data_IF_252007337555
#
_entry.id   IF_252007337555
#
_cell.length_a   1.000
_cell.length_b   1.000
_cell.length_c   1.000
_cell.angle_alpha   90.00
_cell.angle_beta   90.00
_cell.angle_gamma   90.00
#
_symmetry.space_group_name_H-M   'P 1'
#
loop_
_entity.id
_entity.type
_entity.pdbx_description
1 polymer ?
#
# COMPACT_ATOMS: atom_id res chain seq x y z
N UNK A 1 2.53 -15.12 71.66
CA UNK A 1 2.26 -13.80 71.08
C UNK A 1 1.70 -13.52 70.04
N UNK A 2 1.07 -13.10 69.69
CA UNK A 2 0.49 -13.61 68.21
C UNK A 2 0.98 -12.55 66.85
N UNK A 3 1.37 -12.58 65.71
CA UNK A 3 1.27 -11.83 65.02
C UNK A 3 1.09 -12.63 63.39
N UNK A 4 0.02 -12.36 62.98
CA UNK A 4 -0.55 -13.30 61.69
C UNK A 4 -0.29 -11.91 60.83
N UNK A 5 0.82 -12.12 59.84
CA UNK A 5 0.79 -11.24 58.46
C UNK A 5 0.30 -11.36 57.20
N UNK A 6 -0.42 -11.12 56.49
CA UNK A 6 -0.65 -11.61 54.95
C UNK A 6 -0.65 -9.63 54.82
N UNK A 7 0.77 -9.77 53.80
CA UNK A 7 0.37 -9.31 52.50
C UNK A 7 1.25 -9.22 51.44
N UNK A 8 1.35 -9.40 49.92
CA UNK A 8 1.87 -9.25 48.80
C UNK A 8 2.27 -7.78 48.89
N UNK A 9 4.01 -7.50 49.25
CA UNK A 9 4.43 -6.31 48.11
C UNK A 9 6.07 -6.90 48.05
N UNK A 10 6.45 -6.96 46.29
CA UNK A 10 7.96 -6.95 45.99
C UNK A 10 8.58 -6.47 47.15
N UNK A 11 9.73 -7.11 47.73
CA UNK A 11 10.73 -6.64 48.63
C UNK A 11 12.21 -7.33 48.12
N UNK A 12 12.92 -6.54 47.70
CA UNK A 12 14.38 -7.58 47.46
C UNK A 12 14.79 -6.87 48.57
N UNK A 13 15.86 -7.74 49.24
CA UNK A 13 15.91 -8.03 50.93
C UNK A 13 17.80 -8.20 49.91
N UNK A 14 18.57 -7.52 49.95
CA UNK A 14 19.98 -7.62 49.79
C UNK A 14 20.56 -8.06 50.93
N UNK A 15 20.90 -8.95 50.93
CA UNK A 15 21.93 -9.49 52.43
C UNK A 15 23.46 -9.40 52.01
N UNK A 16 24.14 -8.58 52.70
CA UNK A 16 25.52 -8.73 52.22
C UNK A 16 26.53 -9.56 53.87
N UNK A 17 26.63 -10.90 52.81
CA UNK A 17 27.18 -10.73 54.18
C UNK A 17 29.08 -10.94 54.16
N UNK A 18 29.44 -10.30 55.39
CA UNK A 18 31.37 -10.22 55.17
C UNK A 18 31.63 -11.04 55.76
N UNK A 19 32.59 -11.78 54.86
CA UNK A 19 33.33 -13.01 55.39
C UNK A 19 34.40 -12.97 54.59
N UNK A 20 35.76 -12.43 55.55
CA UNK A 20 37.15 -12.19 54.88
C UNK A 20 37.44 -13.31 53.72
N UNK A 21 38.15 -12.19 52.65
CA UNK A 21 38.77 -12.64 51.34
C UNK A 21 38.38 -12.76 50.38
N UNK A 22 37.45 -13.14 49.93
CA UNK A 22 36.77 -13.25 48.94
C UNK A 22 35.44 -12.59 48.91
N UNK A 23 34.98 -11.33 48.00
CA UNK A 23 33.45 -10.80 47.57
C UNK A 23 32.78 -11.86 46.43
N UNK A 24 32.13 -12.70 46.85
CA UNK A 24 31.47 -13.69 45.69
C UNK A 24 29.93 -12.78 45.52
N UNK A 25 29.74 -11.93 44.62
CA UNK A 25 29.09 -11.15 44.05
C UNK A 25 27.56 -12.67 43.40
N UNK A 26 27.33 -13.47 43.90
CA UNK A 26 25.96 -14.20 43.73
C UNK A 26 25.05 -13.86 43.59
N UNK A 27 24.60 -13.71 42.09
CA UNK A 27 23.28 -13.55 41.61
C UNK A 27 22.64 -14.58 42.17
N UNK A 28 21.07 -14.14 43.07
CA UNK A 28 20.24 -14.74 43.00
C UNK A 28 19.85 -15.72 42.07
N UNK A 29 19.33 -17.12 42.76
CA UNK A 29 18.93 -17.93 41.44
C UNK A 29 17.79 -17.98 40.52
N UNK A 30 16.83 -16.67 41.38
CA UNK A 30 15.56 -15.96 40.89
C UNK A 30 15.92 -15.03 39.95
N UNK A 31 16.95 -14.21 40.11
CA UNK A 31 17.40 -13.30 38.78
C UNK A 31 17.95 -14.00 37.74
N UNK A 32 18.60 -14.94 37.86
CA UNK A 32 18.85 -15.89 37.07
C UNK A 32 17.90 -16.75 36.14
N UNK A 33 16.87 -17.06 36.87
CA UNK A 33 16.01 -17.58 35.92
C UNK A 33 14.82 -16.52 35.42
N UNK A 34 14.87 -15.41 35.88
CA UNK A 34 14.18 -14.19 35.04
C UNK A 34 14.71 -13.70 34.01
N UNK A 35 15.91 -13.60 33.95
CA UNK A 35 17.27 -12.96 32.62
C UNK A 35 16.87 -14.18 31.91
N UNK A 36 16.97 -15.86 32.09
CA UNK A 36 16.95 -16.77 30.74
C UNK A 36 15.34 -16.87 30.16
N UNK A 37 14.31 -16.35 31.33
CA UNK A 37 12.68 -16.46 30.66
C UNK A 37 12.56 -14.94 30.12
N UNK A 38 13.55 -13.69 30.20
CA UNK A 38 12.70 -12.79 29.44
C UNK A 38 14.23 -13.33 28.37
N UNK A 39 15.35 -13.40 27.94
CA UNK A 39 15.80 -13.92 26.98
C UNK A 39 15.22 -14.87 25.90
N UNK A 40 14.59 -15.82 26.52
CA UNK A 40 13.55 -16.91 25.77
C UNK A 40 12.49 -16.25 24.99
N UNK A 41 11.84 -15.65 25.99
CA UNK A 41 10.58 -14.64 25.27
C UNK A 41 11.65 -13.85 24.20
N UNK A 42 12.37 -13.00 24.17
CA UNK A 42 12.83 -12.03 23.06
C UNK A 42 12.86 -12.92 22.20
N UNK A 43 13.70 -13.86 22.36
CA UNK A 43 14.15 -14.64 20.84
C UNK A 43 12.92 -15.40 20.23
N UNK A 44 11.80 -15.27 21.10
CA UNK A 44 10.84 -16.14 20.42
C UNK A 44 9.84 -14.72 19.36
N UNK A 45 9.86 -13.92 20.33
CA UNK A 45 9.07 -12.03 19.56
C UNK A 45 10.28 -11.82 18.29
N UNK A 46 11.40 -12.45 18.55
CA UNK A 46 12.09 -12.06 17.10
C UNK A 46 12.56 -13.00 16.15
N UNK A 47 11.98 -14.00 16.60
CA UNK A 47 11.60 -15.07 15.79
C UNK A 47 10.51 -15.05 14.90
N UNK A 48 9.31 -14.72 15.84
CA UNK A 48 8.92 -14.66 14.97
C UNK A 48 8.24 -12.81 14.34
N UNK A 49 8.65 -11.91 14.64
CA UNK A 49 8.96 -10.61 13.87
C UNK A 49 10.09 -11.39 12.76
N UNK A 50 10.56 -12.32 12.15
CA UNK A 50 11.33 -12.60 11.52
C UNK A 50 10.98 -13.30 10.63
N UNK A 51 9.60 -14.22 11.21
CA UNK A 51 8.83 -14.96 10.19
C UNK A 51 7.84 -14.03 9.82
N UNK A 52 7.16 -13.36 10.13
CA UNK A 52 6.48 -12.77 9.82
C UNK A 52 7.07 -11.17 8.64
N UNK A 53 7.91 -11.14 8.52
CA UNK A 53 8.94 -10.33 7.67
C UNK A 53 9.56 -11.39 6.78
N UNK A 54 9.71 -12.34 6.67
CA UNK A 54 9.81 -13.44 5.65
C UNK A 54 8.89 -14.10 4.71
N UNK A 55 7.53 -13.83 5.12
CA UNK A 55 5.94 -14.53 4.83
C UNK A 55 5.05 -13.03 4.70
N UNK A 56 5.43 -12.22 5.04
CA UNK A 56 4.22 -11.24 4.64
C UNK A 56 5.38 -9.99 3.58
N UNK A 57 4.80 -8.97 2.92
CA UNK A 57 5.29 -8.30 2.17
C UNK A 57 5.27 -6.73 3.28
N UNK A 58 6.02 -7.10 4.47
CA UNK A 58 5.45 -6.02 5.56
C UNK A 58 5.56 -4.35 5.10
N UNK A 59 7.18 -4.35 4.18
CA UNK A 59 6.88 -3.12 3.73
C UNK A 59 5.65 -2.21 2.62
N UNK A 60 5.38 -3.49 2.08
CA UNK A 60 3.91 -2.94 1.40
C UNK A 60 2.75 -2.19 2.33
N UNK A 61 2.88 -2.94 2.92
CA UNK A 61 1.32 -2.14 4.29
C UNK A 61 1.95 -1.06 4.92
N UNK A 62 3.25 -1.36 5.39
CA UNK A 62 3.76 0.02 5.95
C UNK A 62 3.83 1.05 5.33
N UNK A 63 3.87 1.20 3.66
CA UNK A 63 3.75 1.97 2.66
C UNK A 63 2.37 2.60 2.50
N UNK A 64 1.80 1.30 2.50
CA UNK A 64 0.21 1.31 2.01
C UNK A 64 -0.41 2.41 3.01
N UNK A 65 -0.01 1.88 4.81
CA UNK A 65 -1.07 2.68 5.68
C UNK A 65 0.00 4.46 5.62
N UNK A 66 0.84 4.39 5.49
CA UNK A 66 1.63 5.88 5.48
C UNK A 66 0.33 6.68 4.70
N UNK A 67 0.75 5.94 3.12
CA UNK A 67 -0.33 6.46 2.14
C UNK A 67 -1.40 6.97 2.34
N UNK A 68 -2.17 5.86 3.10
CA UNK A 68 -3.13 6.21 4.03
C UNK A 68 -3.53 7.60 4.51
N UNK A 69 -2.33 7.57 5.46
CA UNK A 69 -2.41 8.59 6.97
C UNK A 69 -1.75 9.71 6.05
N UNK A 70 -0.64 9.57 5.17
CA UNK A 70 -0.83 11.37 4.23
C UNK A 70 -2.15 12.05 3.32
N UNK A 71 -2.65 10.84 2.99
CA UNK A 71 -3.85 11.72 2.18
C UNK A 71 -5.02 12.00 3.20
N UNK A 72 -5.18 11.35 4.10
CA UNK A 72 -6.58 11.89 5.43
C UNK A 72 -5.57 13.14 6.09
N UNK A 73 -4.58 13.44 6.01
CA UNK A 73 -3.72 14.96 6.61
C UNK A 73 -3.90 15.89 5.77
N UNK A 74 -4.38 15.18 4.01
CA UNK A 74 -4.21 16.77 3.03
C UNK A 74 -5.59 16.93 2.75
N UNK A 75 -5.69 17.79 1.61
CA UNK A 75 -7.14 18.81 2.28
C UNK A 75 -7.73 17.69 0.67
N UNK A 76 -8.94 17.28 1.06
CA UNK A 76 -9.71 16.61 0.09
C UNK A 76 -9.44 17.58 -1.58
N UNK A 77 -9.44 16.54 -3.02
CA UNK A 77 -9.73 17.40 -3.89
C UNK A 77 -11.00 17.08 -4.33
N UNK A 78 -12.08 18.06 -4.75
CA UNK A 78 -13.49 17.96 -4.65
C UNK A 78 -13.98 17.65 -6.28
N UNK A 79 -12.92 18.29 -7.37
CA UNK A 79 -12.58 18.17 -8.42
C UNK A 79 -12.39 16.13 -9.27
N UNK A 80 -12.96 15.57 -9.89
CA UNK A 80 -12.51 14.06 -10.03
C UNK A 80 -12.20 14.10 -10.79
N UNK A 81 -11.69 15.18 -12.05
CA UNK A 81 -10.97 15.08 -12.83
C UNK A 81 -9.58 15.75 -12.88
N UNK A 82 -9.89 16.60 -11.52
CA UNK A 82 -8.29 16.83 -11.11
C UNK A 82 -7.20 16.04 -11.51
N UNK A 83 -6.45 16.63 -11.63
CA UNK A 83 -4.83 15.58 -11.33
C UNK A 83 -4.57 15.65 -9.66
N UNK A 84 -3.60 14.95 -9.24
CA UNK A 84 -3.32 14.80 -7.79
C UNK A 84 -1.70 14.37 -8.50
N UNK A 85 -0.94 14.85 -7.44
CA UNK A 85 0.60 14.28 -7.21
C UNK A 85 0.96 14.00 -6.34
N UNK A 86 1.70 12.38 -6.01
CA UNK A 86 2.63 12.21 -4.84
C UNK A 86 3.74 12.16 -5.26
N UNK A 87 4.69 12.23 -4.25
CA UNK A 87 6.35 12.69 -4.34
C UNK A 87 6.44 11.13 -4.16
N UNK A 88 7.66 10.88 -4.88
CA UNK A 88 8.64 9.58 -4.77
C UNK A 88 10.41 9.95 -4.70
N UNK A 89 10.66 9.14 -4.16
CA UNK A 89 11.91 8.86 -4.71
C UNK A 89 12.42 7.54 -4.36
N UNK A 90 13.39 7.02 -5.05
CA UNK A 90 13.82 5.74 -5.90
C UNK A 90 15.15 5.21 -4.70
N UNK A 91 14.49 4.18 -3.57
CA UNK A 91 14.90 3.99 -2.46
C UNK A 91 15.92 2.53 -2.90
N UNK A 92 16.76 2.20 -2.15
CA UNK A 92 17.64 1.09 -2.07
C UNK A 92 17.27 -0.77 -2.49
N UNK A 93 15.69 -0.63 -2.09
CA UNK A 93 14.56 -1.50 -2.04
C UNK A 93 14.09 -1.48 -3.93
N UNK A 94 13.97 -0.51 -4.25
CA UNK A 94 13.07 -0.64 -5.62
C UNK A 94 14.12 -0.66 -6.44
N UNK A 95 15.97 -0.92 -6.72
CA UNK A 95 16.25 -1.47 -7.67
C UNK A 95 16.59 -2.81 -8.00
N UNK A 96 16.74 -2.73 -9.37
CA UNK A 96 17.20 -3.70 -10.11
C UNK A 96 18.54 -4.48 -9.94
N UNK A 97 18.76 -5.49 -10.59
CA UNK A 97 20.16 -5.94 -10.92
C UNK A 97 20.73 -4.93 -11.58
N UNK A 98 20.42 -3.95 -12.61
CA UNK A 98 20.60 -2.84 -13.42
C UNK A 98 20.73 -1.81 -12.49
N UNK A 99 20.87 -1.63 -11.54
CA UNK A 99 20.67 -0.55 -10.41
C UNK A 99 19.66 0.63 -11.27
N UNK A 100 18.93 -0.25 -11.31
CA UNK A 100 17.08 1.50 -11.88
C UNK A 100 16.36 0.57 -11.06
N UNK A 101 15.16 1.72 -10.91
CA UNK A 101 13.77 1.16 -10.44
C UNK A 101 13.35 0.17 -11.34
N UNK A 102 13.44 -1.23 -10.60
CA UNK A 102 12.56 -2.14 -11.32
C UNK A 102 11.31 -1.98 -11.67
N UNK A 103 10.93 -2.54 -13.04
CA UNK A 103 9.96 -2.65 -13.52
C UNK A 103 8.25 -3.05 -12.46
N UNK A 104 8.50 -3.46 -11.70
CA UNK A 104 7.56 -4.03 -11.10
C UNK A 104 7.36 -2.82 -10.03
N UNK A 105 8.21 -2.17 -9.34
CA UNK A 105 8.29 -0.87 -8.82
C UNK A 105 7.21 -0.12 -9.35
N UNK A 106 7.06 0.55 -10.51
CA UNK A 106 6.13 1.23 -10.67
C UNK A 106 4.97 1.02 -10.92
N UNK A 107 4.75 -0.15 -10.69
CA UNK A 107 3.21 -0.68 -10.72
C UNK A 107 2.48 -0.44 -9.63
N UNK A 108 3.82 -0.92 -8.35
CA UNK A 108 3.43 -1.30 -6.80
C UNK A 108 2.97 0.68 -6.38
N UNK A 109 3.56 1.37 -7.17
CA UNK A 109 3.80 2.72 -6.88
C UNK A 109 2.71 3.45 -7.27
N UNK A 110 2.07 3.03 -8.53
CA UNK A 110 0.63 3.24 -9.20
C UNK A 110 -0.70 2.69 -8.42
N UNK A 111 -0.09 1.86 -8.00
CA UNK A 111 -1.38 1.31 -6.70
C UNK A 111 -1.34 2.69 -4.98
N UNK A 112 -0.48 2.68 -5.19
CA UNK A 112 -0.04 3.82 -3.89
C UNK A 112 -0.66 5.28 -4.52
N UNK A 113 -0.52 5.62 -5.47
CA UNK A 113 -0.84 6.78 -5.85
C UNK A 113 -2.44 6.65 -6.35
N UNK A 114 -3.39 6.04 -6.90
CA UNK A 114 -4.55 5.77 -6.65
C UNK A 114 -5.10 5.43 -5.54
N UNK A 115 -4.49 4.75 -4.05
CA UNK A 115 -5.04 5.08 -2.95
C UNK A 115 -5.11 6.17 -2.81
N UNK A 116 -4.03 7.08 -2.37
CA UNK A 116 -3.58 8.11 -2.11
C UNK A 116 -5.11 9.06 -2.83
N UNK A 117 -5.20 9.02 -4.03
CA UNK A 117 -5.99 9.66 -5.18
C UNK A 117 -7.53 9.24 -5.10
N UNK A 118 -7.51 8.10 -4.80
CA UNK A 118 -9.20 8.05 -3.93
C UNK A 118 -9.34 7.97 -2.97
N UNK A 119 -8.74 8.12 -1.67
CA UNK A 119 -8.77 8.92 -0.61
C UNK A 119 -9.31 10.30 -0.32
N UNK A 120 -8.26 11.28 -1.29
CA UNK A 120 -8.04 12.87 -1.45
C UNK A 120 -9.50 13.13 -2.24
N UNK A 121 -10.01 12.46 -3.19
CA UNK A 121 -11.44 12.35 -4.05
C UNK A 121 -12.57 12.30 -3.44
N UNK A 122 -12.52 11.08 -2.53
CA UNK A 122 -13.59 10.50 -1.55
C UNK A 122 -13.78 9.56 -2.09
N UNK A 123 -13.75 8.65 -3.18
CA UNK A 123 -14.00 7.40 -4.10
C UNK A 123 -13.88 6.20 -3.33
N UNK A 124 -12.76 6.08 -2.33
CA UNK A 124 -12.62 5.06 -1.39
C UNK A 124 -13.96 5.22 -0.57
N UNK A 125 -13.91 6.47 0.37
CA UNK A 125 -15.04 6.09 1.52
C UNK A 125 -16.36 5.93 0.61
N UNK A 126 -16.93 6.49 -0.05
CA UNK A 126 -17.86 6.41 -1.50
C UNK A 126 -18.15 4.54 -1.70
N UNK A 127 -16.96 4.04 -2.06
CA UNK A 127 -17.05 2.29 -2.97
C UNK A 127 -16.69 2.03 -1.56
N UNK A 128 -16.80 1.97 -0.11
CA UNK A 128 -16.28 1.34 0.88
C UNK A 128 -18.04 1.59 1.64
N UNK A 129 -19.26 2.51 1.32
CA UNK A 129 -20.05 2.99 2.14
C UNK A 129 -21.37 1.86 0.60
N UNK A 130 -21.22 2.16 -0.08
CA UNK A 130 -22.05 1.07 -1.31
C UNK A 130 -21.36 -0.01 -1.42
N UNK A 131 -20.55 -0.70 -0.68
CA UNK A 131 -20.01 -1.98 -0.83
C UNK A 131 -19.94 -2.35 -2.28
N UNK A 132 -18.90 -1.11 -2.78
CA UNK A 132 -18.38 -1.27 -3.78
C UNK A 132 -16.76 -1.56 -4.05
N UNK A 133 -16.45 -2.79 -4.61
CA UNK A 133 -14.86 -2.68 -4.84
C UNK A 133 -14.91 -1.84 -6.15
N UNK A 134 -13.13 -1.62 -6.22
CA UNK A 134 -12.54 -1.16 -7.64
C UNK A 134 -11.31 -2.34 -7.51
N UNK A 135 -11.45 -2.82 -8.74
CA UNK A 135 -10.06 -4.22 -9.26
C UNK A 135 -9.80 -3.59 -10.47
N UNK A 136 -8.22 -3.77 -10.67
CA UNK A 136 -7.77 -3.18 -11.61
C UNK A 136 -8.06 -4.57 -12.74
N UNK A 137 -8.51 -3.96 -13.78
CA UNK A 137 -9.08 -5.23 -15.29
C UNK A 137 -8.26 -5.31 -16.23
N UNK A 138 -7.32 -4.20 -16.17
CA UNK A 138 -6.25 -4.13 -17.49
C UNK A 138 -5.09 -3.17 -16.63
N UNK A 139 -4.20 -3.35 -17.33
CA UNK A 139 -3.04 -2.05 -17.31
C UNK A 139 -2.09 -2.17 -18.26
N UNK A 140 -1.30 -1.14 -18.82
CA UNK A 140 -0.38 -1.10 -20.05
C UNK A 140 0.41 -0.10 -19.75
N UNK A 141 1.69 0.01 -19.11
CA UNK A 141 2.76 0.78 -19.05
C UNK A 141 3.86 1.03 -19.84
N UNK A 142 3.84 2.46 -20.37
CA UNK A 142 5.49 2.40 -21.25
C UNK A 142 6.39 3.28 -20.47
N UNK A 143 7.15 2.21 -20.91
CA UNK A 143 8.73 2.94 -20.13
C UNK A 143 9.34 3.93 -21.26
N UNK A 144 9.97 4.90 -21.03
CA UNK A 144 10.77 6.19 -21.77
C UNK A 144 11.96 6.14 -20.94
N UNK A 145 12.01 6.52 -19.74
CA UNK A 145 13.66 6.77 -18.85
C UNK A 145 13.55 5.80 -17.74
N UNK A 146 14.43 5.37 -17.56
CA UNK A 146 14.81 4.45 -16.42
C UNK A 146 14.72 5.74 -15.00
N UNK A 147 14.32 5.55 -13.75
CA UNK A 147 14.47 6.55 -12.47
C UNK A 147 15.76 5.45 -12.01
N UNK A 148 16.90 6.57 -12.01
CA UNK A 148 18.30 5.97 -11.00
C UNK A 148 18.07 6.26 -9.48
N UNK A 149 18.57 5.12 -8.64
CA UNK A 149 19.00 5.47 -7.18
C UNK A 149 18.96 7.14 -6.93
N UNK A 150 18.65 7.15 -6.11
CA UNK A 150 17.96 8.15 -5.07
C UNK A 150 17.17 9.70 -6.06
N UNK A 151 17.05 9.37 -7.59
CA UNK A 151 16.12 10.31 -8.17
C UNK A 151 14.53 10.40 -7.48
N UNK A 152 14.27 11.49 -7.28
CA UNK A 152 13.35 12.35 -6.83
C UNK A 152 12.51 12.11 -7.97
N UNK A 153 10.72 11.48 -7.78
CA UNK A 153 10.10 11.89 -9.06
C UNK A 153 8.62 12.25 -8.80
N UNK A 154 7.62 12.78 -8.84
CA UNK A 154 6.80 12.75 -9.05
C UNK A 154 5.32 11.95 -9.71
N UNK A 155 4.54 11.11 -8.97
CA UNK A 155 3.44 10.52 -9.71
C UNK A 155 2.27 11.45 -9.78
N UNK A 156 1.62 11.56 -11.02
CA UNK A 156 0.36 12.77 -11.33
C UNK A 156 -0.49 11.81 -11.62
N UNK A 157 -1.58 11.46 -11.29
CA UNK A 157 -2.79 10.37 -11.21
C UNK A 157 -4.10 11.52 -11.41
N UNK A 158 -4.52 11.09 -12.60
CA UNK A 158 -5.58 11.72 -13.08
C UNK A 158 -6.93 10.36 -13.96
N UNK A 159 -7.90 10.80 -13.24
CA UNK A 159 -9.16 10.12 -14.07
C UNK A 159 -9.50 10.63 -15.00
N UNK A 160 -9.37 10.16 -16.36
CA UNK A 160 -9.48 10.35 -17.67
C UNK A 160 -10.76 10.34 -18.27
N UNK A 161 -11.87 9.14 -17.70
CA UNK A 161 -12.84 9.04 -17.62
C UNK A 161 -13.50 7.71 -17.13
N UNK A 162 -14.86 7.54 -17.61
CA UNK A 162 -15.43 6.47 -17.09
C UNK A 162 -16.38 5.60 -17.96
N UNK A 163 -17.04 4.34 -18.28
CA UNK A 163 -17.95 4.08 -18.57
C UNK A 163 -18.49 2.83 -17.49
N UNK A 164 -19.54 2.11 -17.95
CA UNK A 164 -20.55 1.80 -17.24
C UNK A 164 -19.46 0.57 -16.08
N UNK A 165 -18.95 0.24 -16.30
CA UNK A 165 -18.28 -1.36 -15.62
C UNK A 165 -16.95 -0.33 -15.18
N UNK A 166 -16.20 0.84 -15.32
CA UNK A 166 -14.53 0.82 -15.01
C UNK A 166 -14.15 2.81 -15.16
N UNK A 167 -13.67 2.89 -14.31
CA UNK A 167 -12.94 4.25 -14.16
C UNK A 167 -11.40 4.25 -15.02
N UNK A 168 -10.98 4.87 -16.11
CA UNK A 168 -9.60 4.91 -16.86
C UNK A 168 -9.00 5.80 -16.07
N UNK A 169 -8.21 5.09 -15.74
CA UNK A 169 -6.93 6.22 -14.85
C UNK A 169 -5.53 6.16 -15.80
N UNK A 170 -5.06 7.80 -15.89
CA UNK A 170 -4.00 7.79 -16.52
C UNK A 170 -2.65 7.70 -15.19
N UNK A 171 -1.69 7.57 -15.06
CA UNK A 171 -0.71 7.76 -14.18
C UNK A 171 0.55 8.13 -14.80
N UNK A 172 1.20 9.19 -14.83
CA UNK A 172 2.46 9.65 -15.45
C UNK A 172 3.32 9.26 -13.82
N UNK A 173 4.72 9.44 -14.37
CA UNK A 173 5.55 9.36 -13.54
C UNK A 173 7.07 10.28 -14.20
N UNK A 174 7.00 11.57 -13.69
CA UNK A 174 7.54 12.53 -13.34
C UNK A 174 8.97 12.88 -13.05
N UNK A 175 9.74 12.96 -13.62
CA UNK A 175 11.38 12.84 -13.05
C UNK A 175 11.61 14.50 -12.45
N UNK A 176 11.67 14.84 -11.03
CA UNK A 176 11.50 16.53 -10.49
C UNK A 176 13.47 16.62 -10.92
N UNK A 177 14.12 16.20 -11.32
CA UNK A 177 15.58 16.52 -11.73
C UNK A 177 14.92 17.40 -13.16
N UNK A 178 14.67 16.89 -14.34
CA UNK A 178 14.58 17.98 -15.49
C UNK A 178 12.87 17.70 -16.03
N UNK A 179 11.87 17.38 -15.41
CA UNK A 179 10.42 17.24 -15.72
C UNK A 179 9.96 16.52 -16.71
N UNK A 180 11.03 15.52 -16.95
CA UNK A 180 10.70 14.52 -18.02
C UNK A 180 9.78 13.17 -17.50
N UNK A 181 8.76 12.99 -18.38
CA UNK A 181 7.87 11.99 -18.28
C UNK A 181 8.41 10.85 -18.59
N UNK A 182 9.19 9.78 -17.16
CA UNK A 182 9.59 8.79 -17.14
C UNK A 182 9.11 7.81 -17.73
N UNK A 183 7.22 7.31 -17.10
CA UNK A 183 7.02 6.40 -17.51
C UNK A 183 5.48 6.69 -17.65
N UNK A 184 4.47 6.22 -18.35
CA UNK A 184 3.19 6.66 -18.53
C UNK A 184 2.27 5.24 -18.20
N UNK A 185 1.36 4.85 -17.57
CA UNK A 185 0.49 4.02 -16.96
C UNK A 185 -0.95 4.79 -17.55
N UNK A 186 -1.66 3.47 -17.81
CA UNK A 186 -3.24 3.37 -18.36
C UNK A 186 -3.53 2.46 -17.71
N UNK A 187 -4.60 2.38 -16.63
CA UNK A 187 -5.16 2.11 -15.72
C UNK A 187 -6.65 1.59 -15.95
N UNK A 188 -7.71 0.41 -16.30
CA UNK A 188 -8.76 0.11 -16.32
C UNK A 188 -9.05 -0.43 -14.70
N UNK A 189 -9.84 0.38 -14.13
CA UNK A 189 -10.15 0.22 -12.99
C UNK A 189 -11.51 -0.29 -12.82
N UNK A 190 -12.05 -2.18 -13.01
CA UNK A 190 -13.52 -2.44 -12.97
C UNK A 190 -14.24 -1.87 -11.13
N UNK A 191 -15.31 -1.40 -11.40
CA UNK A 191 -16.24 -1.63 -10.62
C UNK A 191 -16.99 -2.88 -9.94
N UNK A 192 -17.22 -2.94 -9.14
CA UNK A 192 -17.65 -4.92 -8.50
C UNK A 192 -18.51 -4.19 -7.55
N UNK A 193 -20.03 -4.80 -8.34
CA UNK A 193 -21.23 -4.74 -6.97
C UNK A 193 -22.02 -3.61 -7.20
N UNK A 194 -21.74 -2.68 -7.87
CA UNK A 194 -21.78 -0.71 -8.66
C UNK A 194 -21.50 -0.48 -9.44
N UNK A 195 -21.68 0.55 -9.86
CA UNK A 195 -21.22 1.36 -11.43
C UNK A 195 -20.25 2.54 -11.07
N UNK A 196 -19.53 2.85 -11.70
CA UNK A 196 -18.82 5.14 -11.67
C UNK A 196 -19.31 5.93 -11.21
N UNK A 197 -20.97 5.85 -12.03
CA UNK A 197 -21.93 6.70 -12.27
C UNK A 197 -22.21 6.55 -10.39
N UNK A 198 -22.95 5.75 -10.05
CA UNK A 198 -23.49 5.53 -8.86
C UNK A 198 -22.40 5.72 -7.81
N UNK A 199 -21.26 6.00 -7.55
CA UNK A 199 -20.37 5.83 -6.83
C UNK A 199 -19.75 8.02 -7.45
N UNK A 200 -19.77 8.33 -8.23
CA UNK A 200 -19.41 9.51 -8.70
C UNK A 200 -20.49 10.32 -7.88
N UNK A 201 -21.94 9.85 -8.32
CA UNK A 201 -23.26 10.54 -7.80
C UNK A 201 -23.44 10.84 -6.16
N UNK A 202 -23.00 9.83 -5.55
CA UNK A 202 -22.86 9.47 -4.28
C UNK A 202 -21.48 10.67 -3.62
N UNK A 203 -20.41 10.49 -4.27
CA UNK A 203 -19.71 11.55 -3.81
C UNK A 203 -19.88 13.05 -3.92
N UNK A 204 -20.08 13.34 -5.12
CA UNK A 204 -20.37 14.55 -5.89
C UNK A 204 -22.06 15.25 -5.88
N UNK A 205 -22.51 14.48 -5.45
CA UNK A 205 -23.94 14.62 -5.02
C UNK A 205 -24.55 15.93 -6.12
N UNK A 206 -23.54 15.47 -7.36
CA UNK A 206 -24.21 15.81 -8.90
C UNK A 206 -24.20 15.24 -10.10
N UNK A 207 -24.32 15.30 -11.10
CA UNK A 207 -24.48 14.87 -12.08
C UNK A 207 -23.15 15.33 -13.00
N UNK A 208 -22.23 14.44 -12.77
CA UNK A 208 -20.75 14.36 -13.55
C UNK A 208 -20.93 14.28 -15.11
N UNK A 209 -21.09 14.93 -15.90
CA UNK A 209 -20.73 14.01 -17.37
C UNK A 209 -19.16 13.94 -17.50
N UNK A 210 -19.44 12.44 -18.32
CA UNK A 210 -17.57 11.98 -18.43
C UNK A 210 -17.60 12.59 -19.67
N UNK A 211 -15.97 12.68 -19.33
CA UNK A 211 -15.55 13.69 -20.81
C UNK A 211 -15.34 13.03 -21.78
N UNK A 212 -14.58 13.57 -23.01
CA UNK A 212 -14.53 12.69 -24.62
C UNK A 212 -13.34 11.77 -23.86
N UNK A 213 -13.31 10.69 -24.51
CA UNK A 213 -12.22 9.80 -24.43
C UNK A 213 -11.36 10.41 -25.37
N UNK A 214 -9.75 10.57 -25.19
CA UNK A 214 -8.66 10.73 -25.79
C UNK A 214 -8.28 10.08 -26.97
N UNK A 215 -7.98 9.94 -28.10
CA UNK A 215 -7.97 8.70 -29.20
C UNK A 215 -6.98 7.93 -28.99
N UNK A 216 -5.72 8.17 -28.20
CA UNK A 216 -4.83 7.09 -27.84
C UNK A 216 -5.85 6.14 -26.61
N UNK A 217 -6.41 6.38 -25.48
CA UNK A 217 -7.51 6.07 -25.01
C UNK A 217 -8.51 5.09 -25.89
N UNK A 218 -9.25 5.45 -26.63
CA UNK A 218 -10.40 4.88 -27.75
C UNK A 218 -9.59 3.87 -28.28
N UNK A 219 -8.26 3.78 -28.27
CA UNK A 219 -7.77 2.72 -29.03
C UNK A 219 -7.13 1.33 -27.75
N UNK A 220 -6.59 2.49 -26.94
CA UNK A 220 -6.28 1.52 -25.97
C UNK A 220 -7.31 0.17 -25.35
N UNK A 221 -8.81 0.73 -25.31
CA UNK A 221 -9.98 0.28 -24.82
C UNK A 221 -10.23 -0.41 -25.77
N UNK A 222 -10.00 0.08 -27.15
CA UNK A 222 -10.38 -1.21 -28.47
C UNK A 222 -9.76 -2.65 -27.98
N UNK A 223 -8.24 -2.61 -27.81
CA UNK A 223 -7.48 -3.26 -28.03
C UNK A 223 -7.67 -4.57 -26.22
N UNK A 224 -7.96 -4.19 -25.59
CA UNK A 224 -8.38 -4.81 -23.69
C UNK A 224 -9.92 -5.24 -24.38
N UNK A 225 -10.61 -4.82 -25.31
CA UNK A 225 -12.14 -5.42 -25.41
C UNK A 225 -11.62 -6.29 -26.32
N UNK A 226 -10.85 -6.20 -27.47
CA UNK A 226 -10.85 -7.94 -28.58
C UNK A 226 -10.30 -8.62 -28.01
N UNK A 227 -8.88 -8.27 -27.04
CA UNK A 227 -8.15 -9.27 -26.17
C UNK A 227 -8.84 -9.76 -25.60
N UNK A 228 -10.06 -9.42 -24.59
CA UNK A 228 -10.89 -10.28 -24.17
C UNK A 228 -12.00 -10.61 -24.46
N UNK A 229 -12.21 -10.83 -25.62
CA UNK A 229 -13.26 -11.61 -26.65
C UNK A 229 -12.75 -12.58 -27.11
N UNK A 230 -11.45 -12.42 -27.29
CA UNK A 230 -10.44 -13.84 -27.94
C UNK A 230 -10.64 -14.54 -26.77
N UNK A 231 -10.17 -13.97 -25.49
CA UNK A 231 -9.61 -14.95 -24.10
C UNK A 231 -11.19 -15.72 -24.00
N UNK A 232 -12.16 -15.05 -23.88
CA UNK A 232 -13.81 -15.83 -23.63
C UNK A 232 -13.88 -16.99 -24.84
N UNK A 233 -13.46 -16.26 -26.05
CA UNK A 233 -13.91 -17.85 -27.08
C UNK A 233 -12.84 -18.81 -26.85
N UNK A 234 -11.76 -18.45 -26.15
CA UNK A 234 -10.47 -19.78 -26.23
C UNK A 234 -10.95 -20.54 -25.39
N UNK A 235 -11.86 -19.97 -24.62
CA UNK A 235 -12.08 -20.47 -23.14
C UNK A 235 -13.40 -21.70 -22.57
N UNK A 236 -14.17 -21.36 -23.86
CA UNK A 236 -15.46 -21.63 -24.37
C UNK A 236 -16.50 -21.50 -22.98
N UNK A 237 -16.35 -21.00 -22.35
CA UNK A 237 -17.14 -20.19 -21.51
C UNK A 237 -18.26 -19.97 -22.25
N UNK A 238 -18.68 -19.91 -23.30
CA UNK A 238 -19.77 -19.43 -23.60
C UNK A 238 -20.70 -20.60 -24.06
N UNK A 239 -20.52 -21.81 -24.08
CA UNK A 239 -21.16 -23.10 -24.72
C UNK A 239 -21.77 -23.84 -23.07
N UNK A 240 -21.25 -22.68 -21.72
CA UNK A 240 -21.67 -23.76 -20.52
C UNK A 240 -22.85 -22.69 -19.94
N UNK A 241 -23.15 -21.78 -20.52
CA UNK A 241 -24.15 -21.07 -19.81
C UNK A 241 -25.54 -20.64 -20.75
N UNK A 242 -25.83 -21.27 -22.01
CA UNK A 242 -27.03 -21.69 -22.64
C UNK A 242 -27.75 -23.05 -22.17
#
# INVERSE_FOLDING_TARGET
MNLLILHTTTTCHFTLQFETKYVRIGLSQNTCSYLDCSREMLLLVLGALLLLFCTLDVWYFLRGAYVFAQAWFQPRVRDMLAEQSIDGTVLPHDLDYMGHMNNSRYLRECDFARFHHYMRNGLFMASWKLGARLVVGASTIRYRRSLAFREAFEIRTKIVGWDEKAFYIEQRFVSKKDGFVSAVMLCRQNVVHCSPESILEFVCKRKIDCPDFPEDLKHWISFISASSQALRAESGLEEKNK
#
